data_IF_426049435923
#
_entry.id   IF_426049435923
#
_cell.length_a   1.000
_cell.length_b   1.000
_cell.length_c   1.000
_cell.angle_alpha   90.00
_cell.angle_beta   90.00
_cell.angle_gamma   90.00
#
_symmetry.space_group_name_H-M   'P 1'
#
loop_
_entity.id
_entity.type
_entity.pdbx_description
1 polymer ?
#
# COMPACT_ATOMS: atom_id res chain seq x y z
N UNK A 1 -8.87 20.32 18.08
CA UNK A 1 -8.64 19.99 16.61
C UNK A 1 -8.62 18.75 16.55
N UNK A 2 -8.73 17.94 15.55
CA UNK A 2 -8.70 16.49 15.22
C UNK A 2 -7.24 16.46 14.56
N UNK A 3 -6.82 15.36 15.30
CA UNK A 3 -5.76 14.61 14.41
C UNK A 3 -6.16 13.92 13.06
N UNK A 4 -5.91 13.84 12.13
CA UNK A 4 -6.17 12.51 11.34
C UNK A 4 -4.67 11.34 11.87
N UNK A 5 -5.05 10.27 12.12
CA UNK A 5 -4.77 9.42 12.63
C UNK A 5 -4.63 8.76 11.30
N UNK A 6 -3.56 8.27 10.97
CA UNK A 6 -3.30 7.22 9.66
C UNK A 6 -2.33 6.50 10.53
N UNK A 7 -2.56 5.31 10.14
CA UNK A 7 -1.41 4.00 10.17
C UNK A 7 -1.03 3.37 9.13
N UNK A 8 0.70 3.69 8.65
CA UNK A 8 0.96 2.89 7.44
C UNK A 8 2.09 1.94 7.92
N UNK A 9 2.05 0.34 7.52
CA UNK A 9 2.77 -0.10 7.58
C UNK A 9 3.75 -0.45 6.63
N UNK A 10 5.52 -0.35 6.16
CA UNK A 10 6.21 -0.80 5.02
C UNK A 10 6.95 -1.58 5.25
N UNK A 11 6.85 -2.71 3.99
CA UNK A 11 7.21 -4.18 4.62
C UNK A 11 8.12 -4.39 2.65
N UNK A 12 8.58 -5.23 2.65
CA UNK A 12 9.44 -5.62 1.86
C UNK A 12 8.78 -6.73 0.86
N UNK A 13 8.11 -7.22 -0.03
CA UNK A 13 7.41 -8.56 -0.27
C UNK A 13 8.79 -9.63 -0.89
N UNK A 14 8.40 -11.24 -0.51
CA UNK A 14 8.67 -12.30 -1.18
C UNK A 14 8.80 -12.62 -2.45
N UNK A 15 9.79 -12.38 -3.18
CA UNK A 15 9.42 -13.06 -4.77
C UNK A 15 10.27 -14.14 -4.93
N UNK A 16 10.20 -14.78 -6.27
CA UNK A 16 11.30 -15.56 -6.99
C UNK A 16 12.08 -14.59 -7.08
N UNK A 17 13.62 -14.88 -6.78
CA UNK A 17 15.10 -14.14 -6.80
C UNK A 17 15.09 -13.87 -8.19
N UNK A 18 14.32 -14.28 -9.61
CA UNK A 18 14.43 -13.91 -10.58
C UNK A 18 13.27 -12.87 -11.15
N UNK A 19 12.76 -12.60 -10.28
CA UNK A 19 11.55 -11.08 -10.32
C UNK A 19 11.99 -10.09 -9.80
N UNK A 20 12.44 -9.01 -10.46
CA UNK A 20 12.84 -7.96 -10.48
C UNK A 20 11.13 -6.53 -10.10
N UNK A 21 10.72 -6.09 -9.18
CA UNK A 21 9.61 -4.78 -8.91
C UNK A 21 10.50 -3.82 -9.09
N UNK A 22 10.77 -2.93 -10.14
CA UNK A 22 11.44 -2.29 -10.45
C UNK A 22 10.76 -1.48 -11.59
N UNK A 23 10.69 -0.12 -11.62
CA UNK A 23 10.27 0.79 -12.98
C UNK A 23 11.14 2.09 -12.49
N UNK A 24 10.65 3.12 -13.63
CA UNK A 24 11.34 4.29 -13.76
C UNK A 24 10.82 4.96 -13.20
N UNK A 25 11.08 6.42 -12.44
CA UNK A 25 10.14 7.73 -11.81
C UNK A 25 11.29 8.61 -11.60
N UNK A 26 11.29 9.62 -12.01
CA UNK A 26 12.13 10.92 -12.60
C UNK A 26 13.55 10.57 -13.09
N UNK A 27 13.24 9.42 -13.49
CA UNK A 27 15.07 9.14 -14.44
C UNK A 27 15.46 8.43 -13.40
N UNK A 28 15.01 7.97 -12.44
CA UNK A 28 15.91 7.13 -11.50
C UNK A 28 15.11 5.80 -11.10
N UNK A 29 16.03 4.12 -11.34
CA UNK A 29 15.73 3.23 -10.56
C UNK A 29 14.86 3.19 -9.39
N UNK A 30 13.03 2.75 -9.52
CA UNK A 30 12.53 3.02 -8.30
C UNK A 30 11.99 1.66 -8.10
N UNK A 31 11.48 0.97 -6.86
CA UNK A 31 10.91 -0.15 -6.43
C UNK A 31 9.59 0.27 -6.70
N UNK A 32 8.78 -0.98 -7.11
CA UNK A 32 7.12 -0.71 -7.33
C UNK A 32 6.74 -0.82 -5.92
N UNK A 33 5.58 -0.30 -5.88
CA UNK A 33 5.05 -0.52 -4.56
C UNK A 33 3.51 -1.31 -4.79
N UNK A 34 3.01 -1.79 -3.69
CA UNK A 34 1.79 -2.40 -3.88
C UNK A 34 0.82 -2.59 -2.45
N UNK A 35 0.10 -1.84 -2.34
CA UNK A 35 -1.38 -1.35 -1.10
C UNK A 35 -1.75 -2.92 -1.42
N UNK A 36 -1.61 -2.89 0.05
CA UNK A 36 -2.10 -4.24 0.93
C UNK A 36 -3.09 -3.99 1.50
N UNK A 37 -4.43 -5.26 1.68
CA UNK A 37 -5.36 -4.92 2.34
C UNK A 37 -5.76 -6.42 2.73
N UNK A 38 -6.00 -6.21 4.92
CA UNK A 38 -6.38 -7.73 5.00
C UNK A 38 -8.19 -7.36 5.19
N UNK A 39 -8.79 -8.11 4.47
CA UNK A 39 -9.99 -8.13 4.94
C UNK A 39 -11.02 -8.76 5.81
N UNK A 40 -10.87 -9.73 6.78
CA UNK A 40 -10.88 -10.19 7.93
C UNK A 40 -12.06 -11.41 7.23
N UNK A 41 -12.00 -11.66 6.14
CA UNK A 41 -13.26 -12.81 5.28
C UNK A 41 -12.19 -13.98 4.76
N UNK A 42 -13.18 -14.60 4.03
CA UNK A 42 -13.29 -16.17 3.43
C UNK A 42 -14.18 -16.05 2.86
N UNK A 43 -14.12 -16.89 1.81
CA UNK A 43 -15.23 -17.09 0.58
C UNK A 43 -16.45 -17.38 1.57
N UNK A 44 -16.47 -17.65 2.58
CA UNK A 44 -17.97 -17.89 3.41
C UNK A 44 -18.69 -16.85 4.27
N UNK A 45 -17.74 -15.86 3.77
CA UNK A 45 -18.22 -14.21 4.71
C UNK A 45 -16.72 -14.05 5.72
N UNK A 46 -17.79 -13.04 6.78
CA UNK A 46 -16.74 -11.96 7.94
C UNK A 46 -15.86 -13.78 8.68
N UNK A 47 -14.45 -13.11 9.02
CA UNK A 47 -14.40 -14.35 10.31
C UNK A 47 -14.97 -13.52 11.36
N UNK A 48 -15.48 -13.85 12.12
CA UNK A 48 -16.26 -13.84 13.45
C UNK A 48 -14.90 -12.83 14.31
N UNK A 49 -13.92 -14.36 14.40
CA UNK A 49 -13.13 -13.45 16.04
C UNK A 49 -12.07 -12.35 15.25
N UNK A 50 -11.91 -11.64 14.33
CA UNK A 50 -11.07 -11.18 13.74
C UNK A 50 -12.11 -10.03 13.21
N UNK A 51 -12.39 -8.98 14.45
CA UNK A 51 -13.38 -7.97 13.68
C UNK A 51 -12.77 -7.04 13.01
N UNK A 52 -13.17 -6.17 11.92
CA UNK A 52 -12.49 -5.43 11.27
C UNK A 52 -13.13 -4.07 10.70
N UNK A 53 -13.43 -3.39 12.24
CA UNK A 53 -14.59 -2.32 11.97
C UNK A 53 -14.02 -1.11 10.53
N UNK A 54 -12.75 -0.98 10.65
CA UNK A 54 -13.41 -0.06 9.52
C UNK A 54 -12.50 -0.23 8.08
N UNK A 55 -12.48 -1.74 7.96
CA UNK A 55 -12.38 -2.36 6.47
C UNK A 55 -12.70 -1.46 5.41
N UNK A 56 -13.95 -0.86 5.40
CA UNK A 56 -14.48 -0.33 4.20
C UNK A 56 -13.71 1.54 3.42
N UNK A 57 -13.30 2.07 4.82
CA UNK A 57 -12.55 3.12 5.45
C UNK A 57 -10.93 2.96 4.77
N UNK A 58 -10.79 1.39 4.95
CA UNK A 58 -9.16 1.30 5.02
C UNK A 58 -8.88 0.73 3.08
N UNK A 59 -10.11 0.24 2.46
CA UNK A 59 -9.95 -0.30 1.34
C UNK A 59 -10.42 1.16 0.54
N UNK A 60 -11.50 1.90 0.81
CA UNK A 60 -11.41 3.36 0.09
C UNK A 60 -10.15 4.08 0.03
N UNK A 61 -9.42 4.20 1.51
CA UNK A 61 -8.23 4.71 1.38
C UNK A 61 -6.84 4.01 0.27
N UNK A 62 -6.89 2.95 0.22
CA UNK A 62 -6.35 2.11 -0.74
C UNK A 62 -6.49 2.44 -2.30
N UNK A 63 -7.76 2.59 -2.23
CA UNK A 63 -8.39 2.66 -3.92
C UNK A 63 -7.74 4.21 -4.28
N UNK A 64 -7.88 5.21 -2.84
CA UNK A 64 -7.66 6.33 -3.64
C UNK A 64 -6.32 6.88 -3.68
N UNK A 65 -5.06 6.07 -3.19
CA UNK A 65 -3.71 6.05 -3.37
C UNK A 65 -3.20 5.34 -4.96
N UNK A 66 -3.96 4.16 -4.85
CA UNK A 66 -4.13 3.42 -6.22
C UNK A 66 -3.99 4.60 -7.37
N UNK A 67 -5.56 5.41 -7.60
CA UNK A 67 -5.99 6.04 -8.14
C UNK A 67 -4.63 6.53 -8.82
N UNK A 68 -4.44 7.75 -7.70
CA UNK A 68 -3.94 8.74 -7.79
C UNK A 68 -2.56 8.61 -8.01
N UNK A 69 -1.61 7.17 -7.92
CA UNK A 69 -0.43 6.91 -8.25
C UNK A 69 -0.33 6.40 -9.70
N UNK A 70 -1.41 5.97 -10.23
CA UNK A 70 -2.22 5.21 -11.80
C UNK A 70 -2.00 6.71 -12.14
N UNK A 71 -2.27 7.72 -11.86
CA UNK A 71 -2.91 9.57 -12.46
C UNK A 71 -1.08 10.29 -12.69
N UNK A 72 -0.58 10.31 -11.49
CA UNK A 72 0.70 10.77 -11.68
C UNK A 72 2.11 10.02 -12.16
N UNK A 73 2.32 9.01 -11.52
CA UNK A 73 3.16 7.83 -11.67
C UNK A 73 2.93 6.52 -12.31
N UNK A 74 2.10 6.39 -13.76
CA UNK A 74 2.17 5.35 -14.29
C UNK A 74 3.03 4.34 -13.89
N UNK A 75 2.61 2.91 -13.96
CA UNK A 75 3.77 1.83 -13.38
C UNK A 75 4.52 1.84 -12.12
N UNK A 76 4.14 2.68 -11.67
CA UNK A 76 4.88 3.06 -10.59
C UNK A 76 4.57 1.45 -9.50
N UNK A 77 2.68 1.33 -9.23
CA UNK A 77 1.84 0.75 -8.34
C UNK A 77 2.05 -1.00 -8.98
N UNK A 78 1.83 -1.75 -8.34
CA UNK A 78 1.06 -3.29 -8.76
C UNK A 78 -0.28 -3.24 -8.49
N UNK A 79 -0.72 -3.95 -8.38
CA UNK A 79 -2.76 -4.47 -8.54
C UNK A 79 -2.52 -4.44 -6.93
N UNK A 80 -3.22 -3.61 -6.43
CA UNK A 80 -3.91 -3.88 -4.89
C UNK A 80 -4.03 -5.45 -4.26
N UNK A 81 -3.49 -5.54 -3.51
CA UNK A 81 -3.12 -7.12 -2.96
C UNK A 81 -4.28 -7.01 -2.40
N UNK A 82 -5.45 -8.28 -1.77
CA UNK A 82 -6.65 -8.52 -0.85
C UNK A 82 -5.85 -9.62 -0.10
N UNK A 83 -5.82 -9.74 1.06
CA UNK A 83 -6.09 -10.93 1.73
C UNK A 83 -7.03 -11.36 2.57
N UNK A 84 -7.22 -12.39 3.10
CA UNK A 84 -8.24 -13.09 4.16
C UNK A 84 -8.29 -12.46 5.69
N UNK A 85 -6.72 -12.15 6.04
CA UNK A 85 -6.37 -11.79 7.34
C UNK A 85 -6.40 -10.87 7.13
N UNK A 86 -6.33 -9.86 8.71
CA UNK A 86 -6.56 -8.98 9.22
C UNK A 86 -5.50 -7.95 9.20
N UNK A 87 -4.33 -8.10 9.12
CA UNK A 87 -2.90 -7.33 9.25
C UNK A 87 -2.77 -6.47 10.25
N UNK A 88 -3.26 -6.23 11.13
CA UNK A 88 -3.44 -5.17 12.38
C UNK A 88 -4.03 -3.90 11.54
N UNK A 89 -5.01 -3.93 10.69
CA UNK A 89 -5.39 -2.65 9.84
C UNK A 89 -6.93 -2.34 11.14
N UNK A 90 -7.17 -3.14 11.68
CA UNK A 90 -8.20 -2.94 12.17
C UNK A 90 -8.10 -1.98 13.78
N UNK A 91 -6.92 -1.80 13.20
CA UNK A 91 -6.43 -0.84 14.86
C UNK A 91 -6.80 0.60 14.64
N UNK A 92 -6.79 1.03 13.47
CA UNK A 92 -7.50 2.71 12.79
C UNK A 92 -7.97 2.68 11.55
N UNK A 93 -8.80 3.96 11.53
CA UNK A 93 -8.83 3.89 10.08
C UNK A 93 -8.26 4.20 9.35
N UNK A 94 -8.07 4.38 7.46
CA UNK A 94 -7.08 4.93 7.19
C UNK A 94 -5.80 4.31 7.66
N UNK A 95 -5.84 2.99 7.66
CA UNK A 95 -4.74 1.69 7.35
C UNK A 95 -4.33 1.11 6.70
N UNK A 96 -2.90 1.43 6.02
CA UNK A 96 -2.83 1.06 4.92
C UNK A 96 -1.38 -0.18 5.49
N UNK A 97 -0.85 -1.14 4.20
CA UNK A 97 -0.02 -2.14 4.47
C UNK A 97 0.67 -1.72 3.13
N UNK A 98 2.09 -1.47 3.23
CA UNK A 98 2.78 -0.68 1.82
C UNK A 98 3.91 -1.78 1.70
N UNK A 99 3.89 -2.68 0.31
CA UNK A 99 5.25 -3.22 0.13
C UNK A 99 5.56 -2.53 -0.86
N UNK A 100 7.09 -2.19 -0.34
CA UNK A 100 8.31 -1.43 -1.28
C UNK A 100 8.99 -2.38 -1.74
N UNK A 101 8.50 -2.98 -3.12
CA UNK A 101 9.66 -3.78 -3.97
C UNK A 101 9.60 -4.95 -3.09
N UNK A 102 10.59 -5.74 -2.96
CA UNK A 102 10.93 -6.84 -3.21
C UNK A 102 12.36 -7.21 -2.36
N UNK A 103 12.88 -8.58 -1.90
CA UNK A 103 14.17 -8.99 -1.48
C UNK A 103 15.07 -8.69 -2.63
N UNK A 104 14.64 -8.68 -3.63
CA UNK A 104 15.27 -8.34 -5.19
C UNK A 104 15.92 -7.06 -5.52
N UNK A 105 14.84 -6.05 -4.78
CA UNK A 105 15.27 -4.60 -5.23
C UNK A 105 16.82 -4.06 -3.98
N UNK A 106 17.31 -3.37 -4.85
CA UNK A 106 18.09 -2.91 -4.38
C UNK A 106 18.01 -1.63 -3.26
N UNK A 107 19.01 -1.03 -1.87
CA UNK A 107 18.86 -0.01 -1.25
C UNK A 107 18.38 1.19 -1.97
N UNK A 108 18.97 1.74 -2.95
CA UNK A 108 18.85 3.12 -3.58
C UNK A 108 17.27 2.71 -4.34
N UNK A 109 16.91 1.68 -5.13
CA UNK A 109 15.53 1.82 -5.38
C UNK A 109 14.29 1.85 -4.59
N UNK A 110 14.73 1.06 -3.55
CA UNK A 110 13.34 1.04 -2.61
C UNK A 110 13.73 2.41 -1.70
N UNK A 111 14.80 3.31 -1.93
CA UNK A 111 14.96 4.65 -1.07
C UNK A 111 14.32 5.92 -2.28
N UNK A 112 14.52 5.58 -3.63
CA UNK A 112 13.88 6.03 -4.54
C UNK A 112 12.49 5.89 -4.37
N UNK A 113 11.74 4.93 -4.07
CA UNK A 113 10.13 4.73 -3.73
C UNK A 113 9.55 5.39 -3.15
N UNK A 114 10.61 6.29 -1.91
CA UNK A 114 9.69 6.96 -0.66
C UNK A 114 9.56 8.39 -1.15
N UNK A 115 10.12 8.85 -1.90
CA UNK A 115 9.47 10.51 -2.68
C UNK A 115 8.29 10.24 -3.50
N UNK A 116 7.78 9.65 -4.28
CA UNK A 116 6.58 9.28 -5.06
C UNK A 116 5.86 8.53 -3.87
N UNK A 117 5.85 7.99 -3.03
CA UNK A 117 4.84 7.25 -1.79
C UNK A 117 4.67 8.22 -1.01
N UNK A 118 5.26 9.18 -0.48
CA UNK A 118 5.27 10.30 0.25
C UNK A 118 4.00 11.38 -0.77
N UNK A 119 4.28 11.82 -2.04
CA UNK A 119 3.69 12.44 -2.48
C UNK A 119 1.86 12.12 -2.67
N UNK A 120 1.99 10.88 -3.11
CA UNK A 120 0.69 10.36 -3.12
C UNK A 120 0.20 10.39 -1.59
N UNK A 121 0.72 9.93 -0.73
CA UNK A 121 -0.10 9.77 0.53
C UNK A 121 -0.54 11.25 0.53
N UNK A 122 0.26 12.58 0.73
CA UNK A 122 -0.15 14.11 1.05
C UNK A 122 -1.31 14.22 0.18
N UNK A 123 -1.31 13.65 -1.22
CA UNK A 123 -2.10 14.52 -2.02
C UNK A 123 -3.52 13.94 -1.46
N UNK A 124 -3.65 12.43 -1.30
CA UNK A 124 -5.10 11.87 -1.15
C UNK A 124 -4.87 12.65 0.35
N UNK A 125 -4.38 12.70 1.26
CA UNK A 125 -4.96 13.68 2.44
C UNK A 125 -5.23 14.90 2.65
N UNK A 126 -4.86 15.43 1.70
CA UNK A 126 -5.23 16.82 1.46
C UNK A 126 -6.02 16.82 0.51
N UNK A 127 -6.61 16.25 -0.28
CA UNK A 127 -7.97 16.14 -0.65
C UNK A 127 -7.17 16.80 -2.66
N UNK A 128 -6.02 16.75 -2.76
CA UNK A 128 -5.61 17.07 -3.95
C UNK A 128 -6.20 16.55 -5.06
#
# INVERSE_FOLDING_TARGET
>A
QRQMCIRDSIHRDGVSENTRLVTEVNGKPTARIMFFNGLSRTPQGAIEYLPNPYLNENLAFSFQMQLKAAQDYPGYTRKIYLKGLRYNLHLRPRSSLIEVGAQTNTFEEAKNAMEPLAEILEDVLTGK
#
